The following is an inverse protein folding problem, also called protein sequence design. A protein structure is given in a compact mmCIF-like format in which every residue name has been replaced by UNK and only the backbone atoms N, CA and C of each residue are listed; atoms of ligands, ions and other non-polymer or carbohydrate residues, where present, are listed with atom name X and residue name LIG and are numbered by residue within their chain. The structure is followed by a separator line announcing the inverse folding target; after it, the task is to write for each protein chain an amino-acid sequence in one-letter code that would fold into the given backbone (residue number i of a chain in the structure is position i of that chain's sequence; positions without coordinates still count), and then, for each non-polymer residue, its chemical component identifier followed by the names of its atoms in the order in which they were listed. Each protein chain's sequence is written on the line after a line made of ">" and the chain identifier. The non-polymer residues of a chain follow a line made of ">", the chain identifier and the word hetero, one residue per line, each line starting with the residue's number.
data_IF_302758395024
#
_entry.id   IF_302758395024
#
_cell.length_a   1.000
_cell.length_b   1.000
_cell.length_c   1.000
_cell.angle_alpha   90.00
_cell.angle_beta   90.00
_cell.angle_gamma   90.00
#
_symmetry.space_group_name_H-M   'P 1'
#
loop_
_entity.id
_entity.type
_entity.pdbx_description
1 polymer ?
#
# COMPACT_ATOMS: atom_id res chain seq x y z
N UNK A 1 -14.57 -3.49 25.92
CA UNK A 1 -14.07 -4.80 26.28
C UNK A 1 -12.68 -4.32 26.66
N UNK A 2 -11.93 -4.87 27.67
CA UNK A 2 -10.26 -4.90 27.70
C UNK A 2 -9.83 -5.29 27.15
N UNK A 3 -8.96 -5.20 26.12
CA UNK A 3 -7.69 -5.68 25.60
C UNK A 3 -6.68 -5.65 27.07
N UNK A 4 -6.86 -6.85 27.61
CA UNK A 4 -6.02 -7.24 28.68
C UNK A 4 -4.57 -8.32 27.73
N UNK A 5 -3.97 -7.62 27.40
CA UNK A 5 -2.73 -8.23 26.66
C UNK A 5 -2.29 -8.68 28.09
N UNK A 6 -2.17 -10.26 28.29
CA UNK A 6 -2.16 -11.28 29.72
C UNK A 6 -0.61 -11.05 29.75
N UNK A 7 -0.26 -10.81 30.30
CA UNK A 7 1.01 -10.55 31.26
C UNK A 7 2.11 -12.07 30.76
N UNK A 8 3.11 -11.20 30.12
CA UNK A 8 4.67 -12.64 30.55
C UNK A 8 4.45 -13.57 30.05
N UNK A 9 4.38 -14.01 28.58
CA UNK A 9 5.11 -14.51 27.46
C UNK A 9 6.45 -14.05 27.31
N UNK A 10 7.53 -14.83 27.62
CA UNK A 10 8.99 -14.57 27.34
C UNK A 10 9.04 -14.28 25.63
N UNK A 11 8.37 -13.15 25.34
CA UNK A 11 7.98 -13.18 23.61
C UNK A 11 9.70 -12.53 22.93
N UNK A 12 9.77 -14.04 21.72
CA UNK A 12 11.28 -13.38 21.50
C UNK A 12 10.88 -12.46 20.51
N UNK A 13 11.36 -11.41 21.10
CA UNK A 13 11.44 -10.00 19.68
C UNK A 13 12.89 -9.54 19.44
N UNK A 14 13.04 -9.38 18.21
CA UNK A 14 14.01 -8.43 17.59
C UNK A 14 14.94 -7.89 18.52
N UNK A 15 16.25 -7.86 18.50
CA UNK A 15 17.10 -6.88 18.85
C UNK A 15 17.30 -5.78 18.33
N UNK A 16 16.97 -5.43 16.89
CA UNK A 16 17.10 -4.43 16.34
C UNK A 16 15.82 -3.86 16.09
N UNK A 17 14.50 -4.21 16.01
CA UNK A 17 13.25 -3.80 15.62
C UNK A 17 12.34 -4.24 16.68
N UNK A 18 10.85 -3.85 16.38
CA UNK A 18 10.19 -4.51 17.44
C UNK A 18 9.52 -5.72 17.06
N UNK A 19 9.82 -6.37 15.70
CA UNK A 19 9.15 -7.73 15.63
C UNK A 19 8.98 -8.60 16.28
N UNK A 20 8.19 -9.37 16.67
CA UNK A 20 8.35 -10.39 17.86
C UNK A 20 7.98 -12.13 17.22
N UNK A 21 7.83 -12.79 17.35
CA UNK A 21 7.82 -14.15 17.07
C UNK A 21 6.58 -14.85 16.26
N UNK A 22 5.38 -13.56 16.73
CA UNK A 22 4.08 -13.85 15.64
C UNK A 22 3.78 -13.69 14.69
N UNK A 23 5.30 -12.97 13.92
CA UNK A 23 4.90 -12.26 12.82
C UNK A 23 5.57 -13.26 11.79
N UNK A 24 4.86 -13.38 10.89
CA UNK A 24 4.38 -14.47 9.73
C UNK A 24 6.55 -14.39 9.47
N UNK A 25 6.65 -16.25 8.90
CA UNK A 25 8.18 -16.42 8.95
C UNK A 25 9.30 -16.09 9.27
N UNK A 26 8.70 -15.27 10.44
CA UNK A 26 9.96 -14.98 11.26
C UNK A 26 11.20 -15.97 11.79
N UNK A 27 12.06 -15.41 11.62
CA UNK A 27 13.69 -15.93 11.80
C UNK A 27 14.82 -14.95 12.84
N UNK A 28 15.23 -15.37 13.52
CA UNK A 28 16.19 -14.68 14.13
C UNK A 28 17.86 -15.47 14.17
N UNK A 29 18.81 -14.67 13.52
CA UNK A 29 19.91 -15.09 13.41
C UNK A 29 20.45 -15.09 15.10
N UNK A 30 22.04 -16.00 15.40
CA UNK A 30 22.56 -15.99 16.61
C UNK A 30 22.46 -14.48 17.23
N UNK A 31 22.59 -13.67 16.69
CA UNK A 31 22.16 -11.82 17.32
C UNK A 31 20.84 -11.77 18.05
N UNK A 32 19.70 -12.27 17.43
CA UNK A 32 18.42 -12.15 18.25
C UNK A 32 18.37 -10.74 16.77
N UNK A 33 18.55 -10.86 15.58
CA UNK A 33 18.24 -10.02 14.75
C UNK A 33 17.72 -10.67 13.43
N UNK A 34 16.03 -10.18 13.37
CA UNK A 34 15.47 -11.05 12.24
C UNK A 34 15.49 -10.69 11.21
N UNK A 35 15.49 -11.97 10.74
CA UNK A 35 15.39 -11.76 8.78
C UNK A 35 14.74 -10.64 8.18
N UNK A 36 13.66 -10.08 8.48
CA UNK A 36 13.20 -8.87 7.87
C UNK A 36 14.00 -7.86 7.84
N UNK A 37 14.81 -7.56 9.11
CA UNK A 37 15.53 -6.49 9.79
C UNK A 37 16.54 -6.98 8.52
N UNK A 38 17.15 -7.92 8.29
CA UNK A 38 18.32 -8.30 7.60
C UNK A 38 18.02 -8.17 5.74
N UNK A 39 16.58 -8.55 4.99
CA UNK A 39 16.35 -7.99 3.91
C UNK A 39 16.16 -6.64 3.89
N UNK A 40 15.88 -5.95 5.13
CA UNK A 40 15.96 -4.11 4.40
C UNK A 40 17.29 -3.76 4.41
N UNK A 41 18.55 -4.44 4.71
CA UNK A 41 19.82 -4.22 4.68
C UNK A 41 20.04 -5.00 3.64
N UNK A 42 19.90 -5.96 2.53
CA UNK A 42 20.20 -6.05 1.63
C UNK A 42 19.03 -5.22 0.36
N UNK A 43 17.99 -5.04 1.10
CA UNK A 43 17.56 -4.08 -0.41
C UNK A 43 17.80 -2.70 -0.68
N UNK A 44 18.31 -2.05 0.62
CA UNK A 44 19.54 -0.78 0.49
C UNK A 44 20.76 -1.08 -0.02
N UNK A 45 21.30 -1.73 0.22
CA UNK A 45 22.56 -2.26 -0.95
C UNK A 45 22.46 -2.69 -2.06
N UNK A 46 21.05 -3.61 -2.41
CA UNK A 46 20.68 -3.75 -3.93
C UNK A 46 20.35 -2.88 -4.95
N UNK A 47 19.38 -2.03 -4.17
CA UNK A 47 18.89 -0.77 -5.03
C UNK A 47 20.04 0.66 -4.51
N UNK A 48 21.02 0.78 -3.85
CA UNK A 48 22.06 1.68 -3.43
C UNK A 48 21.25 2.80 -2.92
N UNK A 49 19.92 2.67 -1.93
CA UNK A 49 19.31 4.00 -0.86
C UNK A 49 20.26 4.57 -0.42
N UNK A 50 19.43 6.02 -0.51
CA UNK A 50 20.81 7.16 0.10
C UNK A 50 22.00 7.08 -0.38
N UNK A 51 22.56 6.06 -1.15
CA UNK A 51 24.16 6.90 -2.09
C UNK A 51 23.91 6.79 -3.12
N UNK A 52 25.41 6.89 -3.52
CA UNK A 52 25.68 7.42 -5.36
C UNK A 52 25.45 6.35 -6.50
N UNK A 53 25.18 4.94 -5.90
CA UNK A 53 24.37 4.15 -6.90
C UNK A 53 23.45 4.14 -6.93
N UNK A 54 22.75 4.24 -5.99
CA UNK A 54 21.57 4.58 -6.57
C UNK A 54 20.88 6.00 -7.10
N UNK A 55 21.34 6.88 -6.60
CA UNK A 55 21.02 8.49 -6.98
C UNK A 55 21.14 8.07 -8.87
N UNK A 56 22.85 7.43 -9.13
CA UNK A 56 22.95 7.20 -10.87
C UNK A 56 22.29 6.61 -10.99
N UNK A 57 21.37 5.42 -10.42
CA UNK A 57 20.14 4.79 -11.02
C UNK A 57 19.07 5.55 -11.07
N UNK A 58 18.62 6.38 -10.22
CA UNK A 58 17.43 7.11 -10.38
C UNK A 58 17.58 8.41 -11.51
N UNK A 59 18.98 8.97 -11.67
CA UNK A 59 19.18 9.95 -12.59
C UNK A 59 19.19 9.56 -14.45
N UNK A 60 19.16 7.90 -13.98
CA UNK A 60 19.32 7.38 -15.63
C UNK A 60 17.46 7.41 -15.96
N UNK A 61 16.74 6.56 -15.06
CA UNK A 61 15.23 6.95 -15.25
C UNK A 61 14.83 7.95 -15.58
N UNK A 62 15.56 8.80 -14.66
CA UNK A 62 14.41 10.37 -15.73
C UNK A 62 15.19 10.85 -16.62
N UNK A 63 16.52 10.40 -17.03
CA UNK A 63 16.81 10.37 -18.36
C UNK A 63 15.66 9.77 -19.54
N UNK A 64 15.74 8.58 -19.25
CA UNK A 64 14.61 7.96 -19.58
C UNK A 64 13.31 8.21 -20.17
N UNK A 65 12.94 8.45 -18.60
CA UNK A 65 11.59 9.00 -18.65
C UNK A 65 11.25 10.37 -19.59
N UNK A 66 11.76 11.18 -19.81
CA UNK A 66 12.32 12.48 -20.57
C UNK A 66 12.67 12.20 -21.54
N UNK A 67 13.22 11.55 -22.42
CA UNK A 67 13.48 10.94 -23.66
C UNK A 67 12.12 10.16 -23.94
N UNK A 68 11.85 9.51 -23.54
CA UNK A 68 10.00 8.71 -23.71
C UNK A 68 8.84 9.69 -23.91
N UNK A 69 8.95 10.89 -23.05
CA UNK A 69 7.74 11.80 -22.90
C UNK A 69 7.72 12.77 -24.12
N UNK A 70 8.97 13.04 -24.87
CA UNK A 70 9.49 13.95 -25.95
C UNK A 70 8.86 14.55 -26.50
N UNK A 71 7.63 14.47 -26.87
CA UNK A 71 6.64 15.34 -27.46
C UNK A 71 4.78 15.26 -27.01
N UNK A 72 5.29 14.67 -25.82
CA UNK A 72 4.27 14.79 -25.02
C UNK A 72 3.85 15.69 -24.28
N UNK A 73 2.21 15.78 -23.46
CA UNK A 73 2.37 16.61 -22.59
C UNK A 73 2.61 16.09 -21.41
N UNK A 74 3.11 14.87 -20.84
CA UNK A 74 3.10 14.18 -19.15
C UNK A 74 3.96 13.48 -19.69
N UNK A 75 4.82 13.21 -18.44
CA UNK A 75 6.01 12.26 -18.68
C UNK A 75 6.21 11.19 -18.03
N UNK A 76 5.39 11.49 -16.84
CA UNK A 76 5.37 10.55 -15.83
C UNK A 76 3.91 10.55 -15.01
N UNK A 77 3.35 9.64 -14.75
CA UNK A 77 1.78 9.40 -13.78
C UNK A 77 2.55 9.43 -12.24
N UNK A 78 1.89 10.40 -11.47
CA UNK A 78 2.26 10.31 -10.09
C UNK A 78 1.04 9.77 -9.30
N UNK A 79 0.54 8.58 -8.58
CA UNK A 79 -0.46 8.54 -7.88
C UNK A 79 -0.67 9.76 -6.85
N UNK A 80 -1.23 10.49 -6.37
CA UNK A 80 -1.74 10.90 -5.43
C UNK A 80 -3.33 10.49 -4.65
N UNK A 81 -3.06 10.60 -3.25
CA UNK A 81 -3.97 10.42 -2.14
C UNK A 81 -3.93 11.08 -1.19
N UNK A 82 -3.40 12.83 -1.30
CA UNK A 82 -3.26 13.15 -0.47
C UNK A 82 -2.36 13.03 0.68
N UNK A 83 -1.79 12.12 1.30
CA UNK A 83 -0.93 11.47 2.04
C UNK A 83 0.47 12.31 1.75
N UNK A 84 1.81 12.33 2.95
CA UNK A 84 2.91 12.57 2.55
C UNK A 84 3.43 12.18 1.59
N UNK A 85 3.61 10.68 1.37
CA UNK A 85 4.28 10.19 0.34
C UNK A 85 4.38 10.61 -1.05
N UNK A 86 2.89 10.50 -1.51
CA UNK A 86 1.99 10.79 -2.55
C UNK A 86 2.29 12.40 -3.03
N UNK A 87 2.22 13.37 -2.09
CA UNK A 87 2.58 14.68 -2.56
C UNK A 87 3.80 14.83 -2.36
N UNK A 88 4.67 14.83 -1.82
CA UNK A 88 6.09 14.63 -2.20
C UNK A 88 6.80 13.89 -2.92
N UNK A 89 6.35 13.35 -3.03
CA UNK A 89 6.29 12.98 -5.08
C UNK A 89 6.23 13.10 -5.65
N UNK A 90 5.10 14.17 -6.10
CA UNK A 90 4.73 14.94 -7.05
C UNK A 90 5.48 16.03 -7.32
N UNK A 91 6.24 16.39 -5.81
CA UNK A 91 7.08 17.56 -6.11
C UNK A 91 8.64 17.22 -6.40
N UNK A 92 8.98 15.72 -5.87
CA UNK A 92 10.38 15.11 -6.42
C UNK A 92 10.15 15.31 -8.10
N UNK A 93 8.79 14.76 -8.62
CA UNK A 93 8.95 14.82 -10.10
C UNK A 93 9.04 16.20 -10.89
N UNK A 94 8.27 17.25 -10.25
CA UNK A 94 8.39 18.43 -10.78
C UNK A 94 9.78 18.98 -10.44
N UNK A 95 10.86 18.61 -9.24
CA UNK A 95 12.43 18.91 -8.73
C UNK A 95 12.78 18.38 -9.90
N UNK A 96 12.62 17.40 -10.25
CA UNK A 96 13.59 16.51 -11.39
C UNK A 96 13.09 16.70 -12.86
N UNK A 97 12.39 17.70 -13.12
CA UNK A 97 12.30 18.88 -14.49
C UNK A 97 11.53 17.78 -14.75
N UNK A 98 10.25 17.02 -14.70
CA UNK A 98 9.80 16.37 -15.24
C UNK A 98 7.92 16.67 -15.56
N UNK A 99 7.50 16.55 -16.32
CA UNK A 99 5.83 17.03 -16.22
C UNK A 99 5.03 16.28 -15.75
N UNK A 100 4.82 15.99 -14.52
CA UNK A 100 3.64 14.89 -14.29
C UNK A 100 2.50 15.48 -14.28
N UNK A 101 1.46 14.11 -14.67
CA UNK A 101 0.06 14.04 -14.67
C UNK A 101 -0.50 13.42 -13.13
N UNK A 102 -1.18 14.45 -11.79
CA UNK A 102 -1.09 13.47 -10.80
C UNK A 102 -2.76 12.80 -10.89
N UNK A 103 -2.57 11.66 -10.29
CA UNK A 103 -3.71 10.74 -10.68
C UNK A 103 -4.46 10.78 -9.13
N UNK A 104 -5.39 11.00 -8.81
CA UNK A 104 -6.34 10.38 -7.91
C UNK A 104 -7.28 9.67 -8.19
N UNK A 105 -7.11 7.99 -7.24
CA UNK A 105 -8.50 6.94 -6.92
C UNK A 105 -9.09 7.75 -6.28
N UNK A 106 -10.39 7.78 -6.14
CA UNK A 106 -11.64 8.43 -5.50
C UNK A 106 -11.73 6.99 -5.01
N UNK A 107 -12.04 6.52 -3.99
CA UNK A 107 -13.08 5.21 -3.35
C UNK A 107 -14.40 5.91 -2.28
N UNK A 108 -14.29 7.64 -2.36
CA UNK A 108 -15.22 7.97 -1.49
C UNK A 108 -15.38 7.82 -0.10
N UNK A 109 -14.03 7.40 0.61
CA UNK A 109 -13.99 7.45 1.54
C UNK A 109 -12.57 8.29 2.12
N UNK A 110 -12.12 9.12 1.36
CA UNK A 110 -10.82 10.15 1.51
C UNK A 110 -11.47 11.03 3.08
N UNK A 111 -11.07 11.16 3.56
CA UNK A 111 -11.03 12.86 4.79
C UNK A 111 -11.13 14.01 3.60
N UNK A 112 -11.87 14.99 4.41
CA UNK A 112 -11.69 16.58 3.70
C UNK A 112 -10.19 16.84 3.78
N UNK A 113 -9.48 16.90 4.79
CA UNK A 113 -8.48 17.27 4.54
C UNK A 113 -7.39 16.42 3.46
N UNK A 114 -7.21 15.53 3.26
CA UNK A 114 -6.83 14.29 2.27
C UNK A 114 -7.14 15.37 0.72
N UNK A 115 -8.51 15.36 0.56
CA UNK A 115 -8.86 15.87 -0.64
C UNK A 115 -8.15 17.36 -0.92
N UNK A 116 -8.42 18.47 -0.11
CA UNK A 116 -7.64 19.40 0.48
C UNK A 116 -6.19 19.65 0.18
N UNK A 117 -5.77 18.43 0.41
CA UNK A 117 -4.05 18.45 0.52
C UNK A 117 -3.68 17.81 -0.92
N UNK A 118 -4.69 17.41 -1.59
CA UNK A 118 -4.13 17.00 -3.27
C UNK A 118 -4.22 18.57 -4.05
N UNK A 119 -5.89 19.56 -3.25
CA UNK A 119 -6.18 20.35 -4.14
C UNK A 119 -4.88 21.33 -3.91
N UNK A 120 -4.61 21.71 -2.98
CA UNK A 120 -3.12 22.53 -2.41
C UNK A 120 -2.01 22.20 -3.24
N UNK A 121 -1.65 20.86 -3.20
CA UNK A 121 -0.50 20.95 -4.12
C UNK A 121 -0.15 21.02 -5.25
N UNK A 122 -1.44 20.39 -5.75
CA UNK A 122 -1.68 20.33 -7.84
C UNK A 122 -2.05 21.79 -7.78
N UNK A 123 -2.68 22.19 -6.95
CA UNK A 123 -2.75 23.85 -7.58
C UNK A 123 -1.05 25.09 -7.40
N UNK A 124 -0.59 24.34 -6.09
CA UNK A 124 0.77 24.83 -6.03
C UNK A 124 1.60 24.46 -7.04
N UNK A 125 2.18 23.87 -7.55
CA UNK A 125 2.71 23.00 -8.44
C UNK A 125 2.63 22.95 -10.32
N UNK A 126 0.78 23.75 -9.83
CA UNK A 126 0.31 23.99 -11.45
C UNK A 126 0.51 22.82 -12.74
N UNK A 127 0.12 21.27 -12.04
CA UNK A 127 -0.39 20.28 -12.26
C UNK A 127 -1.53 19.67 -12.76
N UNK A 128 -1.40 19.38 -13.67
CA UNK A 128 -3.21 18.73 -13.75
C UNK A 128 -3.41 17.58 -13.37
N UNK A 129 -4.89 17.43 -12.77
CA UNK A 129 -5.24 16.19 -12.09
C UNK A 129 -6.32 15.58 -12.51
N UNK A 130 -6.29 14.43 -12.94
CA UNK A 130 -6.86 13.20 -13.25
C UNK A 130 -7.49 12.15 -11.82
N UNK A 131 -8.77 12.71 -11.82
CA UNK A 131 -9.19 12.17 -10.92
C UNK A 131 -10.21 10.83 -11.47
N UNK A 132 -10.57 9.28 -11.09
CA UNK A 132 -10.95 8.71 -11.27
C UNK A 132 -11.72 8.31 -9.66
N UNK A 133 -13.57 8.20 -10.08
CA UNK A 133 -14.51 8.11 -8.98
C UNK A 133 -14.95 6.79 -9.05
N UNK A 134 -15.18 6.31 -8.22
CA UNK A 134 -15.49 5.00 -8.32
C UNK A 134 -16.72 4.97 -8.39
N UNK A 135 -17.98 4.03 -8.75
CA UNK A 135 -19.38 3.94 -8.36
C UNK A 135 -19.02 3.30 -6.54
N UNK A 136 -19.99 4.35 -5.88
CA UNK A 136 -19.91 3.88 -4.25
C UNK A 136 -20.46 2.81 -4.21
N UNK A 137 -21.78 2.40 -4.63
CA UNK A 137 -22.66 1.17 -4.43
C UNK A 137 -21.91 -0.39 -4.89
N UNK A 138 -21.39 0.09 -5.93
CA UNK A 138 -19.98 -1.07 -6.68
C UNK A 138 -19.29 -0.96 -5.24
N UNK A 139 -17.89 -0.26 -4.97
CA UNK A 139 -17.37 -0.12 -4.14
C UNK A 139 -17.72 -0.99 -2.27
N UNK A 140 -19.14 -0.15 -2.00
CA UNK A 140 -19.19 -0.55 -0.92
C UNK A 140 -19.93 -1.74 -0.46
N UNK A 141 -20.24 -2.50 -1.43
CA UNK A 141 -20.69 -3.50 -1.99
C UNK A 141 -19.62 -5.09 -1.44
N UNK A 142 -18.41 -4.27 -2.26
CA UNK A 142 -17.19 -4.81 -2.52
C UNK A 142 -16.82 -5.14 -1.18
N UNK A 143 -16.65 -3.78 -0.23
CA UNK A 143 -16.31 -4.15 1.21
C UNK A 143 -17.05 -4.54 2.10
N UNK A 144 -18.27 -4.65 1.83
CA UNK A 144 -19.43 -5.56 2.70
C UNK A 144 -19.31 -7.07 2.29
N UNK A 145 -18.82 -7.36 1.03
CA UNK A 145 -18.69 -9.23 0.63
C UNK A 145 -17.34 -9.48 1.63
N UNK A 146 -16.49 -8.75 1.10
CA UNK A 146 -15.02 -9.22 2.19
C UNK A 146 -15.63 -8.91 3.42
N UNK A 147 -16.51 -7.95 4.58
CA UNK A 147 -16.48 -8.30 5.77
C UNK A 147 -17.04 -9.54 5.87
N UNK A 148 -18.54 -9.67 4.99
CA UNK A 148 -19.17 -11.09 5.43
C UNK A 148 -18.18 -12.54 4.97
N UNK A 149 -17.11 -12.19 4.14
CA UNK A 149 -16.70 -13.53 3.94
C UNK A 149 -15.48 -14.06 5.00
N UNK A 150 -15.24 -12.79 6.02
CA UNK A 150 -14.29 -13.18 6.98
C UNK A 150 -12.91 -13.35 6.54
N UNK A 151 -12.39 -13.40 5.90
CA UNK A 151 -11.25 -12.60 5.58
C UNK A 151 -10.34 -11.39 5.52
N UNK A 152 -9.37 -11.49 6.00
CA UNK A 152 -8.23 -10.41 6.08
C UNK A 152 -8.04 -9.14 5.41
N UNK A 153 -8.00 -9.96 3.93
CA UNK A 153 -8.10 -8.90 2.97
C UNK A 153 -8.91 -7.73 2.47
N UNK A 154 -9.62 -7.35 3.52
CA UNK A 154 -10.89 -6.33 2.62
C UNK A 154 -9.99 -5.30 2.05
N UNK A 155 -8.91 -4.66 2.22
CA UNK A 155 -8.34 -3.84 1.58
C UNK A 155 -7.95 -4.30 -0.04
N UNK A 156 -8.06 -5.41 -0.03
CA UNK A 156 -7.45 -5.77 -1.57
C UNK A 156 -7.98 -5.27 -2.90
N UNK A 157 -9.13 -5.00 -2.56
CA UNK A 157 -10.41 -4.49 -4.00
C UNK A 157 -9.69 -3.02 -4.43
N UNK A 158 -9.43 -2.28 -3.53
CA UNK A 158 -8.93 -0.95 -3.06
C UNK A 158 -7.53 -0.62 -4.09
N UNK A 159 -6.43 -1.91 -3.33
CA UNK A 159 -5.28 -2.09 -3.85
C UNK A 159 -5.26 -2.06 -5.54
N UNK A 160 -6.19 -2.63 -6.01
CA UNK A 160 -5.84 -3.34 -7.39
C UNK A 160 -6.96 -2.64 -8.41
N UNK A 161 -7.62 -1.94 -7.69
CA UNK A 161 -8.77 -0.72 -8.56
C UNK A 161 -7.94 0.29 -8.68
N UNK A 162 -6.69 0.72 -7.39
CA UNK A 162 -5.92 1.92 -7.51
C UNK A 162 -5.02 1.76 -8.95
N UNK A 163 -4.68 0.05 -8.65
CA UNK A 163 -3.46 -0.27 -9.49
C UNK A 163 -3.83 0.70 -10.92
N UNK A 164 -5.41 -0.31 -10.95
CA UNK A 164 -5.63 -0.28 -12.92
C UNK A 164 -6.03 0.74 -13.01
N UNK A 165 -6.22 1.69 -11.90
CA UNK A 165 -6.72 3.26 -12.75
C UNK A 165 -5.19 4.24 -13.28
N UNK A 166 -3.92 3.95 -12.11
CA UNK A 166 -2.86 4.40 -12.65
C UNK A 166 -2.30 3.57 -14.54
N UNK A 167 -2.64 2.62 -14.62
CA UNK A 167 -2.19 2.03 -15.83
C UNK A 167 -3.61 2.70 -16.64
N UNK A 168 -4.79 2.69 -16.55
CA UNK A 168 -5.33 3.47 -17.26
C UNK A 168 -5.24 4.34 -17.64
N UNK A 169 -5.01 5.48 -16.90
CA UNK A 169 -4.34 6.85 -16.83
C UNK A 169 -3.26 6.98 -17.82
N UNK A 170 -2.48 6.11 -17.39
CA UNK A 170 -1.06 6.38 -18.14
C UNK A 170 -0.95 6.08 -20.13
N UNK A 171 -2.08 4.65 -20.47
CA UNK A 171 -2.72 4.23 -21.59
C UNK A 171 -3.46 5.22 -21.85
N UNK A 172 -4.17 6.24 -21.18
CA UNK A 172 -5.31 7.26 -21.72
C UNK A 172 -4.48 8.43 -22.26
N UNK A 173 -3.40 9.05 -21.41
CA UNK A 173 -2.71 9.57 -21.43
C UNK A 173 -1.49 9.58 -22.76
N UNK A 174 -1.19 8.45 -23.14
CA UNK A 174 0.02 8.07 -23.77
C UNK A 174 1.48 8.03 -22.87
N UNK A 175 1.39 7.99 -21.44
CA UNK A 175 2.54 7.91 -20.64
C UNK A 175 3.20 6.71 -20.61
N UNK A 176 4.05 6.33 -20.29
CA UNK A 176 5.37 4.76 -19.83
C UNK A 176 4.65 4.64 -18.36
N UNK A 177 5.80 5.66 -17.91
CA UNK A 177 5.98 5.44 -16.09
C UNK A 177 5.05 6.04 -15.33
N UNK A 178 5.31 5.20 -14.07
CA UNK A 178 3.94 5.58 -13.26
C UNK A 178 5.12 5.92 -12.09
N UNK A 179 4.80 6.78 -11.39
CA UNK A 179 5.96 6.43 -9.65
C UNK A 179 4.86 6.19 -8.87
N UNK A 180 5.59 5.55 -8.15
CA UNK A 180 4.77 4.87 -6.71
C UNK A 180 5.63 5.19 -5.41
N UNK A 181 4.71 5.85 -4.37
CA UNK A 181 5.38 6.47 -3.39
C UNK A 181 5.84 5.69 -2.14
N UNK A 182 5.78 4.74 -2.57
CA UNK A 182 6.20 2.99 -0.91
C UNK A 182 7.75 3.41 -0.89
N UNK A 183 8.38 3.74 0.10
CA UNK A 183 9.43 3.53 0.56
C UNK A 183 9.34 2.35 1.99
N UNK A 184 10.59 1.17 1.82
CA UNK A 184 10.81 -0.03 2.42
C UNK A 184 11.59 0.49 3.88
N UNK A 185 12.21 1.48 3.02
CA UNK A 185 12.62 1.97 4.81
C UNK A 185 12.02 3.17 5.43
N UNK A 186 10.98 3.92 5.26
CA UNK A 186 9.63 4.45 5.98
C UNK A 186 8.80 3.59 5.94
N UNK A 187 8.33 2.67 5.53
CA UNK A 187 7.20 2.09 6.00
C UNK A 187 7.20 0.70 6.02
N UNK A 188 8.12 -0.09 6.36
CA UNK A 188 8.91 -1.17 6.69
C UNK A 188 8.36 -2.53 5.10
N UNK A 189 8.95 -3.40 6.07
CA UNK A 189 8.05 -4.97 5.13
C UNK A 189 7.11 -5.44 5.49
N UNK A 190 5.85 -5.78 4.96
CA UNK A 190 5.14 -6.16 5.50
C UNK A 190 5.37 -7.86 5.18
N UNK A 191 5.83 -8.92 6.21
CA UNK A 191 6.16 -9.93 5.82
C UNK A 191 5.02 -10.79 4.73
N UNK A 192 5.41 -11.58 4.11
CA UNK A 192 5.56 -12.25 2.78
C UNK A 192 4.20 -13.11 3.42
N UNK A 193 3.90 -13.41 3.31
CA UNK A 193 2.78 -14.85 3.07
C UNK A 193 0.90 -14.90 3.66
N UNK A 194 1.19 -13.77 4.73
CA UNK A 194 -0.42 -13.58 5.48
C UNK A 194 -1.56 -13.30 4.38
N UNK A 195 -1.12 -12.55 3.69
CA UNK A 195 -1.66 -11.56 2.68
C UNK A 195 -1.80 -11.87 1.06
N UNK A 196 -2.50 -12.64 0.30
CA UNK A 196 -2.52 -12.64 -0.76
C UNK A 196 -3.68 -12.21 -1.53
N UNK A 197 -3.58 -11.74 -2.72
CA UNK A 197 -5.16 -11.53 -3.14
C UNK A 197 -4.89 -11.13 -4.94
N UNK A 198 -5.83 -11.38 -5.24
CA UNK A 198 -5.41 -11.45 -6.84
C UNK A 198 -7.17 -11.02 -7.72
N UNK A 199 -7.13 -10.49 -8.72
CA UNK A 199 -8.41 -10.39 -9.58
C UNK A 199 -9.24 -11.63 -9.62
N UNK A 200 -8.69 -12.97 -9.59
CA UNK A 200 -10.09 -13.78 -9.40
C UNK A 200 -10.68 -14.10 -8.15
N UNK A 201 -9.56 -13.94 -6.96
CA UNK A 201 -9.88 -13.57 -5.64
C UNK A 201 -11.23 -12.93 -5.41
N UNK A 202 -10.89 -11.70 -5.47
CA UNK A 202 -11.84 -10.27 -5.51
C UNK A 202 -13.10 -11.03 -6.02
N UNK A 203 -13.22 -11.30 -7.46
CA UNK A 203 -14.14 -11.97 -7.93
C UNK A 203 -15.00 -12.83 -7.46
N UNK A 204 -14.36 -13.53 -6.50
CA UNK A 204 -14.95 -15.22 -6.06
C UNK A 204 -15.64 -14.92 -4.70
N UNK A 205 -15.07 -13.45 -4.31
CA UNK A 205 -15.07 -13.11 -3.10
C UNK A 205 -16.80 -12.60 -3.09
N UNK A 206 -16.73 -11.52 -3.79
CA UNK A 206 -17.65 -10.58 -4.13
C UNK A 206 -18.72 -11.24 -4.98
N UNK A 207 -18.66 -12.61 -6.17
CA UNK A 207 -19.80 -13.56 -6.48
C UNK A 207 -20.63 -14.15 -5.46
N UNK A 208 -19.74 -14.40 -3.85
CA UNK A 208 -20.60 -15.29 -2.71
C UNK A 208 -21.13 -14.48 -1.87
N UNK A 209 -20.72 -13.12 -1.75
CA UNK A 209 -21.33 -12.48 -0.95
C UNK A 209 -21.62 -10.88 -1.27
N UNK A 210 -21.61 -10.39 -2.19
CA UNK A 210 -21.99 -9.16 -2.93
C UNK A 210 -23.18 -9.51 -3.06
N UNK A 211 -24.41 -8.37 -3.01
CA UNK A 211 -25.36 -8.39 -3.95
C UNK A 211 -25.72 -7.44 -5.05
N UNK A 212 -24.92 -6.67 -5.28
CA UNK A 212 -24.41 -5.41 -6.52
C UNK A 212 -23.87 -6.67 -7.59
N UNK A 213 -23.92 -6.02 -8.87
CA UNK A 213 -23.21 -6.29 -9.68
C UNK A 213 -21.98 -5.56 -10.10
N UNK A 214 -20.83 -6.28 -10.31
CA UNK A 214 -19.69 -5.51 -10.64
C UNK A 214 -19.38 -4.89 -11.94
N UNK A 215 -19.84 -3.57 -12.37
CA UNK A 215 -20.00 -3.67 -13.53
C UNK A 215 -18.60 -2.31 -14.39
N UNK A 216 -18.76 -1.65 -13.62
CA UNK A 216 -17.80 -0.33 -13.81
C UNK A 216 -16.64 -0.48 -12.55
N UNK A 217 -16.53 -1.06 -11.34
CA UNK A 217 -15.26 -1.19 -11.11
C UNK A 217 -13.76 -1.16 -11.39
N UNK A 218 -12.86 -0.69 -11.52
CA UNK A 218 -11.67 -0.93 -12.09
C UNK A 218 -11.09 -1.79 -11.70
N UNK A 219 -11.01 -3.18 -11.80
CA UNK A 219 -10.36 -4.25 -10.81
C UNK A 219 -9.39 -5.14 -11.86
N UNK A 220 -7.92 -4.60 -11.71
CA UNK A 220 -6.95 -5.10 -12.04
C UNK A 220 -6.89 -6.84 -11.79
N UNK A 221 -7.58 -7.12 -13.20
CA UNK A 221 -7.11 -8.85 -13.31
C UNK A 221 -5.85 -9.20 -14.11
N UNK A 222 -5.53 -10.66 -14.09
CA UNK A 222 -4.17 -11.01 -14.84
C UNK A 222 -4.07 -10.54 -16.24
N UNK A 223 -5.13 -11.03 -16.47
CA UNK A 223 -5.08 -10.15 -18.07
C UNK A 223 -4.52 -8.86 -17.93
N UNK A 224 -5.75 -8.06 -17.79
CA UNK A 224 -5.20 -6.72 -17.69
C UNK A 224 -4.30 -6.13 -16.76
N UNK A 225 -3.35 -6.88 -16.34
CA UNK A 225 -1.75 -6.59 -15.42
C UNK A 225 -1.38 -6.72 -16.83
N UNK A 226 -1.36 -7.77 -17.67
CA UNK A 226 -0.26 -8.84 -18.67
C UNK A 226 -0.31 -7.54 -19.89
N UNK A 227 -1.54 -7.22 -20.12
CA UNK A 227 -1.75 -6.27 -20.96
C UNK A 227 -1.05 -4.81 -20.93
N UNK A 228 -1.53 -4.63 -20.05
CA UNK A 228 -0.62 -3.07 -19.63
C UNK A 228 1.37 -3.28 -19.05
N UNK A 229 1.45 -4.82 -18.96
CA UNK A 229 3.23 -4.31 -18.57
C UNK A 229 3.31 -4.87 -19.24
N UNK A 230 3.22 -6.19 -20.18
CA UNK A 230 4.06 -6.64 -21.43
C UNK A 230 3.82 -5.90 -22.89
N UNK A 231 2.27 -6.15 -23.10
CA UNK A 231 1.93 -5.00 -24.44
C UNK A 231 2.16 -3.50 -24.65
N UNK A 232 1.50 -3.20 -23.49
CA UNK A 232 1.55 -1.27 -23.17
C UNK A 232 3.03 -0.80 -22.62
N UNK A 233 3.49 -2.01 -22.40
CA UNK A 233 4.98 -1.90 -21.76
C UNK A 233 5.32 -0.26 -20.85
N UNK A 234 3.73 -0.14 -19.62
CA UNK A 234 4.00 0.91 -19.01
C UNK A 234 4.51 0.07 -17.41
N UNK A 235 5.66 0.84 -17.28
CA UNK A 235 6.72 0.70 -16.00
C UNK A 235 6.44 1.45 -15.14
N UNK A 236 6.44 0.59 -14.05
CA UNK A 236 6.42 1.27 -12.53
C UNK A 236 7.13 1.08 -12.04
N UNK A 237 8.16 2.72 -11.36
CA UNK A 237 8.94 3.33 -11.07
C UNK A 237 8.58 3.71 -9.13
N UNK A 238 9.70 3.09 -8.24
CA UNK A 238 9.69 3.99 -6.55
C UNK A 238 10.52 4.86 -6.18
N UNK A 239 11.09 6.02 -6.74
CA UNK A 239 11.99 6.39 -6.46
C UNK A 239 12.41 6.64 -4.93
N UNK A 240 12.09 6.54 -4.04
CA UNK A 240 12.19 6.36 -2.79
C UNK A 240 13.00 5.48 -2.16
N UNK A 241 13.08 3.83 -3.36
CA UNK A 241 13.64 2.96 -3.28
C UNK A 241 15.46 3.32 -3.53
N UNK A 242 16.08 4.46 -4.20
CA UNK A 242 17.22 4.93 -4.41
C UNK A 242 17.45 6.04 -4.25
N UNK A 243 16.91 7.18 -3.70
CA UNK A 243 16.88 8.46 -3.33
C UNK A 243 16.91 8.33 -1.85
N UNK A 244 17.49 9.65 -1.08
CA UNK A 244 17.40 9.60 0.41
C UNK A 244 15.79 10.16 0.28
N UNK A 245 15.53 9.87 1.12
CA UNK A 245 13.81 10.01 1.79
C UNK A 245 13.69 9.50 3.48
N UNK A 246 13.20 10.82 3.64
CA UNK A 246 13.14 10.99 4.94
C UNK A 246 11.30 11.53 5.38
N UNK A 247 10.42 11.00 6.18
CA UNK A 247 8.74 11.35 5.81
C UNK A 247 8.53 12.30 6.74
N UNK A 248 9.45 12.65 7.54
CA UNK A 248 9.15 13.87 8.62
C UNK A 248 9.96 14.86 8.07
N UNK A 249 10.99 14.86 7.57
CA UNK A 249 11.05 16.15 6.24
C UNK A 249 10.29 16.65 5.43
N UNK A 250 9.74 15.50 5.18
CA UNK A 250 8.71 16.05 3.56
C UNK A 250 7.75 16.13 4.44
N UNK A 251 7.05 15.96 5.35
CA UNK A 251 5.71 15.91 6.43
C UNK A 251 6.18 18.11 6.83
N UNK A 252 7.08 18.28 7.39
CA UNK A 252 7.93 19.92 7.66
C UNK A 252 7.82 20.82 6.31
N UNK A 253 8.23 19.90 5.20
CA UNK A 253 8.70 20.98 3.93
C UNK A 253 6.84 20.85 3.45
N UNK A 254 6.75 20.43 3.28
CA UNK A 254 4.75 20.10 2.45
C UNK A 254 4.39 20.84 3.42
N UNK A 255 4.13 21.11 4.97
CA UNK A 255 3.49 22.03 5.55
C UNK A 255 3.73 23.61 5.36
N UNK A 256 5.33 23.47 4.89
CA UNK A 256 5.48 24.70 5.06
C UNK A 256 5.37 25.62 3.71
N UNK A 257 5.90 24.95 2.71
CA UNK A 257 5.54 24.96 0.80
C UNK A 257 4.19 24.76 0.41
N UNK A 258 3.25 24.37 1.02
CA UNK A 258 1.98 24.02 0.22
C UNK A 258 1.28 23.87 0.81
N UNK A 259 1.10 25.02 2.82
CA UNK A 259 -0.25 25.11 3.42
C UNK A 259 -0.34 23.35 3.22
N UNK A 260 -0.04 22.18 3.51
CA UNK A 260 -0.14 20.97 3.61
C UNK A 260 -0.33 20.53 4.95
N UNK A 261 -2.03 19.90 5.45
CA UNK A 261 -2.09 19.33 6.44
C UNK A 261 -2.00 17.64 6.87
N UNK A 262 -1.62 17.23 8.16
CA UNK A 262 -1.13 16.77 8.49
C UNK A 262 -2.85 16.02 9.19
N UNK A 263 -3.16 14.76 8.87
CA UNK A 263 -4.32 13.86 9.04
C UNK A 263 -4.56 13.10 10.35
N UNK A 264 -3.24 13.26 11.18
CA UNK A 264 -3.15 12.64 12.53
C UNK A 264 -2.43 11.03 12.61
N UNK A 265 -2.38 10.53 11.67
CA UNK A 265 -1.74 8.86 11.18
C UNK A 265 -1.17 8.10 10.32
N UNK A 266 -0.54 7.36 10.14
CA UNK A 266 -0.13 6.56 8.83
C UNK A 266 -1.55 5.92 8.36
N UNK A 267 -1.72 6.37 6.80
CA UNK A 267 -2.63 5.68 6.35
C UNK A 267 -4.23 6.47 6.93
N UNK A 268 -4.52 7.38 7.63
CA UNK A 268 -5.57 7.90 8.19
C UNK A 268 -5.91 8.81 7.34
N UNK A 269 -5.96 9.20 6.27
CA UNK A 269 -6.20 10.01 4.83
C UNK A 269 -7.22 9.38 4.57
N UNK A 270 -7.72 7.81 4.78
CA UNK A 270 -9.19 7.37 4.27
C UNK A 270 -9.56 6.97 5.35
N UNK A 271 -11.15 6.70 5.81
CA UNK A 271 -11.38 6.44 6.79
C UNK A 271 -11.99 4.68 6.57
N UNK A 272 -11.63 4.23 5.31
CA UNK A 272 -12.33 3.06 5.21
C UNK A 272 -10.44 1.99 5.95
N UNK A 273 -9.80 2.44 5.60
CA UNK A 273 -8.29 2.36 6.35
C UNK A 273 -8.19 2.54 7.69
N UNK A 274 -8.72 3.45 7.72
CA UNK A 274 -8.42 4.07 9.27
C UNK A 274 -9.76 2.85 10.18
N UNK A 275 -10.44 2.56 9.66
CA UNK A 275 -11.32 1.85 10.35
C UNK A 275 -10.30 0.13 10.25
N UNK A 276 -9.79 -0.36 8.91
CA UNK A 276 -9.53 -1.49 8.89
C UNK A 276 -8.43 -1.49 10.15
N UNK A 277 -7.67 -0.45 10.27
CA UNK A 277 -6.16 -0.53 10.90
C UNK A 277 -6.21 -0.19 12.58
N UNK A 278 -7.26 0.46 12.91
CA UNK A 278 -7.46 0.51 14.12
C UNK A 278 -8.51 0.36 14.99
N UNK A 279 -9.44 -0.55 14.18
CA UNK A 279 -10.05 -0.91 14.89
C UNK A 279 -10.47 -2.69 14.38
N UNK A 280 -10.92 -3.07 13.23
CA UNK A 280 -10.99 -4.22 12.18
C UNK A 280 -9.69 -5.14 12.49
N UNK A 281 -8.52 -5.03 12.20
CA UNK A 281 -7.86 -6.10 12.25
C UNK A 281 -7.18 -6.02 13.37
N UNK A 282 -7.11 -5.46 14.75
CA UNK A 282 -6.52 -5.47 16.07
C UNK A 282 -7.38 -6.29 16.55
N UNK A 283 -8.97 -6.25 16.26
CA UNK A 283 -10.28 -6.56 16.86
C UNK A 283 -10.07 -8.36 16.96
N UNK A 284 -10.49 -8.10 15.23
CA UNK A 284 -11.13 -9.70 14.94
C UNK A 284 -9.97 -10.25 14.55
N UNK A 285 -8.73 -9.95 13.97
CA UNK A 285 -6.97 -10.85 13.59
C UNK A 285 -6.31 -10.69 14.35
N UNK A 286 -6.47 -9.63 15.32
CA UNK A 286 -5.07 -9.71 16.40
C UNK A 286 -3.71 -9.18 15.73
N UNK A 287 -4.02 -8.41 14.35
CA UNK A 287 -3.31 -8.29 13.82
C UNK A 287 -2.82 -6.36 13.66
N UNK A 288 -2.09 -5.95 14.14
CA UNK A 288 -1.28 -4.39 14.27
C UNK A 288 -0.36 -4.24 13.63
N UNK A 289 -0.78 -2.94 12.39
CA UNK A 289 0.04 -2.98 11.54
C UNK A 289 1.08 -1.72 12.30
N UNK A 290 0.95 -1.20 13.12
CA UNK A 290 1.16 -0.34 13.85
C UNK A 290 3.23 -0.95 14.06
N UNK A 291 3.46 -2.24 13.71
CA UNK A 291 4.36 -2.90 14.04
C UNK A 291 5.33 -2.73 12.79
N UNK A 292 4.45 -2.90 12.08
CA UNK A 292 5.44 -2.44 10.65
C UNK A 292 6.20 -0.66 10.53
N UNK A 293 5.36 -0.01 10.56
CA UNK A 293 5.64 1.55 10.96
C UNK A 293 6.69 1.33 11.86
N UNK A 294 6.43 1.16 13.36
CA UNK A 294 7.70 1.21 14.35
C UNK A 294 8.79 0.77 14.01
N UNK A 295 8.65 -1.06 13.93
CA UNK A 295 9.80 -1.63 13.67
C UNK A 295 10.73 -0.12 12.27
N UNK A 296 10.03 -0.04 11.77
CA UNK A 296 10.92 0.74 10.86
C UNK A 296 11.36 2.19 11.23
N UNK A 297 10.87 2.66 12.06
CA UNK A 297 11.20 4.02 12.69
C UNK A 297 12.25 3.66 13.50
N UNK A 298 12.40 2.91 14.28
CA UNK A 298 13.27 2.15 15.20
C UNK A 298 14.48 1.45 14.21
N UNK A 299 14.42 0.47 13.04
CA UNK A 299 15.31 0.66 12.20
C UNK A 299 16.57 1.44 11.43
N UNK A 300 15.38 2.88 11.36
CA UNK A 300 16.25 4.55 11.02
C UNK A 300 16.46 5.47 11.83
N UNK A 301 16.37 4.83 13.39
CA UNK A 301 16.52 5.51 14.62
C UNK A 301 15.59 6.54 14.81
N UNK A 302 15.02 7.01 14.41
CA UNK A 302 13.82 7.76 14.45
C UNK A 302 13.15 7.77 15.83
N UNK A 303 12.90 6.42 16.39
CA UNK A 303 13.01 6.11 17.93
C UNK A 303 13.57 5.77 18.24
N UNK A 304 13.37 5.03 19.73
CA UNK A 304 13.84 4.11 20.94
C UNK A 304 12.94 2.66 20.67
N UNK A 305 13.68 1.97 20.45
CA UNK A 305 13.46 0.08 20.62
C UNK A 305 12.21 0.11 21.82
N UNK A 306 12.38 0.96 23.11
CA UNK A 306 11.66 1.14 24.43
C UNK A 306 10.06 1.97 24.14
N UNK A 307 10.85 3.17 23.52
CA UNK A 307 9.73 3.93 22.66
C UNK A 307 8.26 3.27 21.94
N UNK A 308 9.23 2.67 21.11
CA UNK A 308 8.54 2.02 19.86
C UNK A 308 7.10 0.72 20.45
N UNK A 309 7.78 0.06 21.77
CA UNK A 309 7.52 -0.87 22.40
C UNK A 309 5.83 -0.37 23.18
N UNK A 310 6.60 0.49 23.87
CA UNK A 310 5.13 1.52 24.51
C UNK A 310 4.46 1.86 23.98
N UNK A 311 4.44 2.44 22.84
CA UNK A 311 3.45 2.87 21.73
C UNK A 311 2.83 1.86 20.85
N UNK A 312 3.49 0.85 20.74
CA UNK A 312 2.73 -0.66 20.52
C UNK A 312 2.29 -1.17 21.33
N UNK A 313 2.37 -1.22 22.84
CA UNK A 313 1.54 -1.70 23.65
C UNK A 313 0.47 -0.66 24.17
N UNK A 314 0.45 0.19 23.81
CA UNK A 314 -0.93 1.01 23.98
C UNK A 314 -2.07 0.81 23.01
N UNK A 315 -3.09 1.02 22.97
CA UNK A 315 -4.35 0.56 21.86
C UNK A 315 -4.15 1.46 21.27
N UNK A 316 -4.50 1.08 19.39
CA UNK A 316 -4.34 2.01 18.68
C UNK A 316 -5.20 3.55 19.00
N UNK A 317 -4.77 4.56 18.42
CA UNK A 317 -5.71 5.59 18.11
C UNK A 317 -7.31 5.02 17.14
N UNK A 318 -8.45 5.33 17.80
CA UNK A 318 -9.75 5.47 17.32
C UNK A 318 -10.65 6.46 17.22
N UNK A 319 -10.51 7.49 15.89
CA UNK A 319 -11.20 8.14 15.23
C UNK A 319 -12.59 8.59 16.40
N UNK A 320 -12.96 9.29 16.99
CA UNK A 320 -14.56 9.57 17.19
C UNK A 320 -15.08 9.44 16.19
N UNK A 321 -16.54 8.16 16.18
CA UNK A 321 -17.89 8.26 15.59
C UNK A 321 -17.01 7.63 14.28
N UNK A 322 -15.74 6.91 13.79
CA UNK A 322 -15.65 6.27 12.50
C UNK A 322 -16.30 5.10 12.84
N UNK A 323 -16.46 4.49 14.04
CA UNK A 323 -17.30 3.00 14.11
C UNK A 323 -18.87 3.20 13.27
N UNK A 324 -19.00 4.65 14.45
CA UNK A 324 -20.68 4.55 13.55
C UNK A 324 -20.79 5.11 12.51
N UNK A 325 -19.93 5.70 11.93
CA UNK A 325 -19.93 6.23 10.38
C UNK A 325 -19.75 4.98 8.85
N UNK A 326 -18.65 4.25 9.31
CA UNK A 326 -18.55 3.47 8.58
C UNK A 326 -19.85 2.25 8.63
N UNK A 327 -20.46 1.86 9.94
CA UNK A 327 -21.64 1.15 9.75
C UNK A 327 -23.04 1.58 9.50
N UNK A 328 -23.10 3.23 9.48
CA UNK A 328 -24.00 4.03 8.80
C UNK A 328 -24.05 4.14 7.37
N UNK A 329 -22.35 3.93 6.71
CA UNK A 329 -22.31 4.28 5.27
C UNK A 329 -22.56 2.98 4.78
N UNK A 330 -22.25 1.77 5.60
CA UNK A 330 -22.08 0.11 4.92
C UNK A 330 -23.74 -0.31 5.04
N UNK A 331 -24.29 0.35 5.64
CA UNK A 331 -25.69 0.15 6.23
C UNK A 331 -25.80 -1.19 6.84
N UNK A 332 -25.19 -0.89 7.55
CA UNK A 332 -25.21 -2.39 8.91
C UNK A 332 -25.81 -2.29 9.90
N UNK A 333 -26.69 -3.15 10.86
CA UNK A 333 -27.15 -3.09 11.98
C UNK A 333 -26.06 -3.14 13.01
N UNK A 334 -26.14 -3.07 14.03
CA UNK A 334 -25.25 -3.55 15.74
C UNK A 334 -25.31 -5.19 15.50
N UNK A 335 -26.84 -5.64 15.00
CA UNK A 335 -26.07 -7.41 14.68
C UNK A 335 -25.45 -7.81 14.20
N UNK A 336 -25.53 -7.49 12.90
CA UNK A 336 -25.03 -7.64 11.66
C UNK A 336 -23.57 -7.55 11.65
N UNK A 337 -23.16 -6.21 12.37
CA UNK A 337 -21.69 -5.95 12.46
C UNK A 337 -21.06 -6.93 13.50
N UNK A 338 -21.97 -6.90 14.97
CA UNK A 338 -21.41 -8.11 15.77
C UNK A 338 -20.79 -9.20 15.02
N UNK A 339 -21.99 -9.83 14.19
CA UNK A 339 -22.02 -11.11 13.61
C UNK A 339 -20.63 -11.04 12.69
N UNK A 340 -20.50 -10.13 12.24
CA UNK A 340 -19.32 -10.19 11.10
C UNK A 340 -18.08 -9.95 12.00
N UNK A 341 -18.16 -9.35 12.99
CA UNK A 341 -16.82 -9.29 14.29
C UNK A 341 -16.68 -10.70 14.50
N UNK A 342 -17.39 -11.35 15.32
CA UNK A 342 -18.26 -12.50 15.89
C UNK A 342 -17.72 -13.98 14.77
N UNK A 343 -18.37 -13.95 13.46
CA UNK A 343 -17.62 -15.18 12.63
C UNK A 343 -16.24 -15.85 12.28
N UNK A 344 -16.30 -16.90 12.09
CA UNK A 344 -14.98 -17.43 12.40
C UNK A 344 -13.91 -16.58 11.31
N UNK A 345 -12.55 -17.19 11.50
CA UNK A 345 -11.40 -15.91 10.42
C UNK A 345 -11.61 -17.13 9.33
N UNK A 346 -11.55 -16.93 8.19
CA UNK A 346 -11.08 -17.90 7.06
C UNK A 346 -10.19 -16.78 6.38
N UNK A 347 -9.64 -18.01 5.55
CA UNK A 347 -8.39 -16.94 4.90
C UNK A 347 -8.01 -17.36 3.21
N UNK A 348 -7.55 -16.99 2.62
CA UNK A 348 -7.42 -16.44 1.03
C UNK A 348 -7.27 -17.74 0.11
N UNK A 349 -6.63 -18.86 0.85
CA UNK A 349 -6.09 -19.78 0.16
C UNK A 349 -7.66 -21.29 0.17
N UNK A 350 -8.57 -20.66 0.92
CA UNK A 350 -9.88 -21.08 0.57
C UNK A 350 -10.65 -21.13 -0.46
N UNK A 351 -10.34 -19.52 -1.24
CA UNK A 351 -11.31 -19.32 -1.94
C UNK A 351 -10.10 -19.33 -3.14
N UNK A 352 -10.77 -19.63 -4.68
CA UNK A 352 -9.75 -19.92 -5.96
C UNK A 352 -8.99 -18.39 -6.18
N UNK A 353 -7.90 -18.62 -6.33
CA UNK A 353 -6.84 -18.07 -6.89
C UNK A 353 -6.30 -18.08 -7.83
N UNK A 354 -5.17 -17.24 -8.48
CA UNK A 354 -4.20 -17.21 -9.62
C UNK A 354 -2.83 -18.11 -8.77
N UNK A 355 -2.68 -17.65 -7.81
CA UNK A 355 -1.47 -18.68 -6.63
C UNK A 355 -0.77 -19.94 -7.09
N UNK A 356 -1.27 -21.12 -7.31
CA UNK A 356 -0.67 -22.18 -7.62
C UNK A 356 -0.37 -21.88 -9.44
N UNK A 357 -1.35 -21.43 -10.13
CA UNK A 357 -0.50 -21.31 -11.39
C UNK A 357 0.61 -20.19 -11.57
N UNK A 358 0.80 -19.53 -10.59
CA UNK A 358 1.86 -18.21 -10.68
C UNK A 358 3.01 -18.97 -10.17
N UNK A 359 2.80 -20.04 -8.84
CA UNK A 359 3.97 -21.04 -8.66
C UNK A 359 4.54 -21.79 -9.86
N UNK A 360 3.87 -22.24 -10.42
CA UNK A 360 3.92 -23.42 -11.21
C UNK A 360 4.95 -22.54 -12.93
N UNK A 361 4.49 -21.03 -13.14
CA UNK A 361 4.81 -20.59 -13.75
C UNK A 361 6.07 -19.63 -13.56
N UNK A 362 6.32 -20.28 -12.38
CA UNK A 362 7.78 -18.85 -11.19
C UNK A 362 9.21 -19.17 -12.61
N UNK A 363 9.36 -19.72 -13.26
CA UNK A 363 10.52 -19.75 -13.99
C UNK A 363 10.27 -18.71 -15.28
N UNK A 364 9.18 -18.96 -15.82
CA UNK A 364 8.69 -17.55 -16.55
C UNK A 364 8.29 -15.91 -16.11
N UNK A 365 8.21 -15.72 -15.57
CA UNK A 365 7.86 -15.28 -14.53
C UNK A 365 8.94 -14.33 -14.20
N UNK A 366 10.06 -15.37 -13.71
CA UNK A 366 11.76 -14.90 -13.45
C UNK A 366 12.20 -14.28 -14.47
N UNK A 367 11.95 -14.63 -15.58
CA UNK A 367 12.76 -14.34 -16.72
C UNK A 367 11.64 -13.09 -17.54
N UNK A 368 10.51 -12.86 -17.44
CA UNK A 368 9.97 -11.65 -17.90
C UNK A 368 10.42 -10.46 -16.96
N UNK A 369 10.88 -10.87 -15.40
CA UNK A 369 10.87 -10.02 -13.85
C UNK A 369 12.25 -9.46 -14.48
N UNK A 370 13.38 -10.25 -14.99
CA UNK A 370 14.78 -10.00 -15.31
C UNK A 370 14.67 -9.50 -17.12
N UNK A 371 13.41 -9.36 -17.95
CA UNK A 371 13.47 -8.43 -18.98
C UNK A 371 12.60 -7.47 -18.83
N UNK A 372 12.53 -6.40 -17.30
CA UNK A 372 12.02 -5.65 -16.83
C UNK A 372 10.53 -5.37 -17.88
N UNK A 373 9.71 -6.76 -18.13
CA UNK A 373 8.69 -6.77 -18.89
C UNK A 373 7.38 -6.96 -18.16
N UNK A 374 7.67 -7.50 -16.15
CA UNK A 374 7.00 -7.86 -15.12
C UNK A 374 7.78 -7.24 -14.03
N UNK A 375 7.27 -6.16 -13.29
CA UNK A 375 8.36 -5.65 -11.99
C UNK A 375 8.52 -7.06 -11.29
N UNK A 376 9.70 -7.09 -10.41
CA UNK A 376 10.29 -7.85 -9.78
C UNK A 376 9.75 -8.26 -8.23
N UNK A 377 8.72 -7.16 -7.98
CA UNK A 377 7.74 -7.53 -6.73
C UNK A 377 7.23 -8.02 -6.94
N UNK A 378 6.26 -8.32 -8.04
CA UNK A 378 5.92 -9.13 -8.32
C UNK A 378 5.72 -10.88 -8.49
N UNK A 379 6.98 -10.93 -8.94
CA UNK A 379 7.74 -12.20 -9.46
C UNK A 379 8.51 -12.99 -7.47
N UNK A 380 8.55 -11.93 -6.90
CA UNK A 380 9.11 -12.42 -5.66
C UNK A 380 7.57 -12.43 -4.61
N UNK A 381 6.32 -11.77 -4.88
CA UNK A 381 5.45 -11.52 -4.19
C UNK A 381 4.40 -12.42 -4.43
N UNK A 382 4.10 -13.00 -6.10
CA UNK A 382 3.15 -14.42 -6.38
C UNK A 382 3.47 -15.45 -6.23
N UNK A 383 4.97 -15.28 -6.87
CA UNK A 383 5.52 -16.44 -7.69
C UNK A 383 5.60 -17.62 -6.88
N UNK A 384 6.29 -17.16 -5.42
CA UNK A 384 7.07 -18.08 -4.71
C UNK A 384 6.09 -18.72 -3.97
N UNK A 385 5.96 -20.41 -3.07
CA UNK A 385 5.38 -21.08 -2.25
C UNK A 385 4.71 -19.82 -1.14
N UNK A 386 3.94 -20.22 -1.22
CA UNK A 386 3.67 -20.03 0.55
C UNK A 386 3.73 -21.20 1.64
N UNK A 387 4.78 -21.37 2.08
CA UNK A 387 4.96 -21.97 3.45
C UNK A 387 3.49 -22.40 4.60
#
# INVERSE_FOLDING_TARGET
>A
MNLEKNKEINLKVCTRCIYDEHVDQITFNQYGVCNYCLQVDDLIEMYGTANPKGRATFEAYIAEIKSAGKRKKYDVIVGVSGGTDSSFMLHLAIKEGLRPLAVHYDNTWNTAIATQNIQKITDTLNVDLYTYVVDNKEADDIFKAFLYSGVSEIEASTDLALAEVMYRAASKFNVKYIFEGHSFIEEGITPLGKNYFDGKYIKEIHKRYGKYPMKTYPLMTFSRFIYWTVFKRIKKIRPFWYIDYNKENAKNFLKKEFNWEYYGGHHLENRMTAFCHSFYFPNKFKVDYRNNTLSAEVRNKKTTREEALKIYNTPPYIEENLLQYFKKRLSLSDEEFESIMNQPLRYWYEFPTYKKFFERLRPLFFLLAKANLVPMSFYLKYCFPTK
#
